data_IF_151182048913
#
_entry.id   IF_151182048913
#
_cell.length_a   1.000
_cell.length_b   1.000
_cell.length_c   1.000
_cell.angle_alpha   90.00
_cell.angle_beta   90.00
_cell.angle_gamma   90.00
#
_symmetry.space_group_name_H-M   'P 1'
#
loop_
_entity.id
_entity.type
_entity.pdbx_description
1 polymer ?
#
# COMPACT_ATOMS: atom_id res chain seq x y z
N UNK A 1 37.81 2.49 0.54
CA UNK A 1 36.17 1.94 0.27
C UNK A 1 36.06 0.87 0.81
N UNK A 2 35.43 1.14 2.35
CA UNK A 2 34.47 -0.17 3.01
C UNK A 2 33.33 -0.21 2.36
N UNK A 3 32.84 -0.71 1.15
CA UNK A 3 31.63 -0.96 1.14
C UNK A 3 30.68 -1.45 2.04
N UNK A 4 29.82 -0.73 2.54
CA UNK A 4 28.89 -1.09 3.58
C UNK A 4 27.82 -2.56 2.79
N UNK A 5 28.01 -3.13 1.71
CA UNK A 5 27.14 -4.26 1.58
C UNK A 5 26.07 -4.57 2.26
N UNK A 6 26.56 -4.95 3.33
CA UNK A 6 25.91 -5.62 4.55
C UNK A 6 25.07 -5.78 4.95
N UNK A 7 25.00 -3.74 5.10
CA UNK A 7 24.05 -3.07 5.48
C UNK A 7 22.61 -3.35 4.71
N UNK A 8 22.71 -3.19 3.59
CA UNK A 8 22.10 -3.20 2.30
C UNK A 8 21.39 -5.09 2.56
N UNK A 9 22.78 -5.84 2.11
CA UNK A 9 21.75 -7.11 1.99
C UNK A 9 20.72 -7.76 3.80
N UNK A 10 21.48 -7.02 4.61
CA UNK A 10 20.21 -7.26 6.02
C UNK A 10 19.01 -6.90 5.76
N UNK A 11 18.86 -5.66 4.93
CA UNK A 11 17.64 -4.74 5.29
C UNK A 11 17.09 -5.40 3.79
N UNK A 12 17.76 -5.79 2.60
CA UNK A 12 17.23 -6.47 1.24
C UNK A 12 16.43 -8.05 1.90
N UNK A 13 17.17 -8.96 2.80
CA UNK A 13 16.92 -10.12 2.87
C UNK A 13 15.97 -9.75 3.81
N UNK A 14 15.36 -9.06 4.94
CA UNK A 14 14.34 -8.59 5.98
C UNK A 14 13.28 -8.20 4.77
N UNK A 15 13.45 -7.57 4.22
CA UNK A 15 12.10 -6.89 3.02
C UNK A 15 11.62 -7.76 2.62
N UNK A 16 12.66 -8.89 1.94
CA UNK A 16 12.13 -9.54 0.68
C UNK A 16 11.68 -11.15 1.66
N UNK A 17 12.16 -11.47 2.69
CA UNK A 17 11.40 -12.35 3.15
C UNK A 17 9.60 -12.00 4.26
N UNK A 18 9.93 -10.82 4.63
CA UNK A 18 8.24 -9.86 5.38
C UNK A 18 7.29 -10.05 3.60
N UNK A 19 7.68 -9.91 2.92
CA UNK A 19 7.58 -9.78 1.43
C UNK A 19 7.06 -10.92 0.47
N UNK A 20 7.86 -11.77 0.94
CA UNK A 20 7.02 -13.33 0.16
C UNK A 20 6.30 -13.96 1.07
N UNK A 21 6.54 -13.89 2.22
CA UNK A 21 5.45 -14.37 3.30
C UNK A 21 3.72 -13.48 3.27
N UNK A 22 4.18 -12.24 3.10
CA UNK A 22 2.64 -11.73 2.88
C UNK A 22 2.44 -12.05 1.62
N UNK A 23 2.58 -11.83 0.65
CA UNK A 23 2.60 -12.26 -1.13
C UNK A 23 1.97 -13.80 -1.37
N UNK A 24 2.40 -14.28 -0.42
CA UNK A 24 2.25 -15.98 -0.11
C UNK A 24 0.80 -16.21 0.76
N UNK A 25 0.88 -15.28 1.32
CA UNK A 25 -0.90 -15.08 2.19
C UNK A 25 -1.27 -14.42 1.01
N UNK A 26 -1.37 -13.26 0.22
CA UNK A 26 -2.09 -12.83 -0.65
C UNK A 26 -2.29 -14.15 -2.07
N UNK A 27 -1.80 -15.15 -1.78
CA UNK A 27 -1.38 -15.86 -3.67
C UNK A 27 -1.95 -17.48 -2.98
N UNK A 28 -2.76 -17.26 -1.78
CA UNK A 28 -3.19 -19.11 -0.97
C UNK A 28 -4.58 -18.86 -1.34
N UNK A 29 -5.37 -19.76 -2.15
CA UNK A 29 -6.53 -20.45 -1.91
C UNK A 29 -7.57 -21.34 -0.95
N UNK A 30 -8.55 -21.20 -0.75
CA UNK A 30 -9.48 -19.68 -0.06
C UNK A 30 -8.48 -18.74 0.51
N UNK A 31 -9.04 -17.13 -0.03
CA UNK A 31 -8.34 -16.20 0.55
C UNK A 31 -9.06 -16.06 1.80
N UNK A 32 -7.90 -16.13 2.71
CA UNK A 32 -8.34 -15.60 4.78
C UNK A 32 -9.08 -14.57 4.56
N UNK A 33 -10.17 -13.68 4.97
CA UNK A 33 -10.79 -12.46 5.34
C UNK A 33 -9.97 -11.66 5.43
N UNK A 34 -8.81 -11.73 6.75
CA UNK A 34 -7.68 -11.18 7.26
C UNK A 34 -6.95 -10.79 5.95
N UNK A 35 -6.56 -11.17 4.96
CA UNK A 35 -5.71 -11.32 4.50
C UNK A 35 -5.36 -9.74 3.60
N UNK A 36 -6.16 -9.26 3.05
CA UNK A 36 -6.33 -8.20 2.51
C UNK A 36 -6.02 -6.81 3.14
N UNK A 37 -6.39 -6.95 4.15
CA UNK A 37 -6.00 -5.65 5.62
C UNK A 37 -4.99 -6.27 6.01
N UNK A 38 -3.79 -7.31 5.65
CA UNK A 38 -2.46 -7.37 6.19
C UNK A 38 -1.85 -6.51 5.09
N UNK A 39 -2.07 -7.17 3.82
CA UNK A 39 -1.64 -7.08 2.36
C UNK A 39 -1.68 -5.62 2.53
N UNK A 40 -2.58 -4.89 2.69
CA UNK A 40 -2.65 -3.18 2.53
C UNK A 40 -1.79 -2.61 3.48
N UNK A 41 -1.92 -2.63 5.13
CA UNK A 41 -1.26 -2.67 5.65
C UNK A 41 0.34 -2.69 5.70
N UNK A 42 0.99 -3.77 5.19
CA UNK A 42 2.26 -4.11 4.76
C UNK A 42 2.73 -3.04 4.07
N UNK A 43 2.19 -3.21 2.80
CA UNK A 43 2.44 -2.00 1.81
C UNK A 43 2.42 -0.74 1.84
N UNK A 44 1.34 -0.56 2.82
CA UNK A 44 1.17 0.65 3.22
C UNK A 44 2.47 1.45 4.19
N UNK A 45 2.74 0.92 4.80
CA UNK A 45 3.90 0.79 5.71
C UNK A 45 5.51 1.11 5.28
N UNK A 46 5.71 0.61 4.47
CA UNK A 46 6.76 0.36 3.41
C UNK A 46 6.70 1.82 2.78
N UNK A 47 5.75 1.90 2.19
CA UNK A 47 5.04 3.20 1.44
C UNK A 47 6.15 4.85 2.69
N UNK A 48 5.15 4.36 3.84
CA UNK A 48 5.65 5.19 4.30
C UNK A 48 7.24 5.63 4.69
N UNK A 49 7.52 4.93 5.10
CA UNK A 49 8.99 4.77 5.61
C UNK A 49 9.93 5.55 4.12
N UNK A 50 9.77 4.15 2.87
CA UNK A 50 10.40 4.83 1.68
C UNK A 50 10.20 5.79 1.00
N UNK A 51 8.95 6.52 1.46
CA UNK A 51 8.63 8.48 1.53
C UNK A 51 9.14 9.28 2.64
N UNK A 52 9.13 8.76 3.45
CA UNK A 52 10.00 9.60 4.67
C UNK A 52 11.34 9.28 4.83
N UNK A 53 11.83 8.33 4.08
CA UNK A 53 13.50 8.61 4.04
C UNK A 53 14.02 8.72 2.49
N UNK A 54 13.27 9.15 1.81
CA UNK A 54 13.48 9.83 0.27
C UNK A 54 13.55 11.31 0.75
N UNK A 55 12.53 11.55 1.66
CA UNK A 55 12.81 13.17 2.08
C UNK A 55 13.54 13.11 2.72
N UNK A 56 13.80 12.70 3.57
CA UNK A 56 15.05 13.39 4.69
C UNK A 56 16.51 12.88 3.65
N UNK A 57 16.54 11.88 2.57
CA UNK A 57 17.17 11.93 1.74
C UNK A 57 17.66 13.29 1.16
N UNK A 58 16.67 13.85 0.64
CA UNK A 58 16.14 15.00 -0.37
C UNK A 58 16.57 16.31 0.46
N UNK A 59 16.41 16.62 1.80
CA UNK A 59 16.81 17.60 2.36
C UNK A 59 18.12 17.24 3.19
N UNK A 60 18.55 15.99 3.36
CA UNK A 60 20.10 16.34 3.65
C UNK A 60 21.13 16.82 2.43
N UNK A 61 20.99 16.23 1.04
CA UNK A 61 21.60 16.54 0.06
C UNK A 61 21.21 17.98 -0.51
N UNK A 62 20.18 18.73 0.12
CA UNK A 62 19.64 20.74 -0.51
C UNK A 62 20.92 21.26 0.45
N UNK A 63 20.83 20.32 1.85
CA UNK A 63 21.28 21.16 2.97
C UNK A 63 22.65 21.22 2.96
N UNK A 64 23.35 20.16 2.14
CA UNK A 64 24.64 20.24 1.37
C UNK A 64 24.93 20.95 0.43
N UNK A 65 24.30 21.24 -0.36
CA UNK A 65 24.44 21.82 -1.66
C UNK A 65 24.66 23.76 -1.44
N UNK A 66 23.62 23.92 -0.17
CA UNK A 66 23.52 24.86 0.32
C UNK A 66 25.07 25.52 1.36
N UNK A 67 25.22 24.75 1.29
CA UNK A 67 26.61 24.99 1.74
C UNK A 67 26.33 25.06 3.78
N UNK A 68 25.29 24.62 3.90
CA UNK A 68 24.47 24.60 5.59
C UNK A 68 25.32 24.01 6.63
N UNK A 69 25.94 22.60 5.70
CA UNK A 69 26.59 21.87 6.28
C UNK A 69 28.30 21.98 7.15
N UNK A 70 28.47 23.12 6.42
CA UNK A 70 29.87 24.42 6.87
C UNK A 70 29.36 24.40 8.68
N UNK A 71 28.30 25.15 8.21
CA UNK A 71 27.89 25.79 9.79
C UNK A 71 28.23 24.74 11.13
N UNK A 72 27.93 23.29 10.37
CA UNK A 72 28.08 22.41 11.28
C UNK A 72 29.31 21.86 11.41
N UNK A 73 30.59 22.16 10.81
CA UNK A 73 31.65 21.13 10.59
C UNK A 73 31.60 20.08 9.99
N UNK A 74 30.58 19.86 9.27
CA UNK A 74 30.39 18.17 8.60
C UNK A 74 31.30 18.40 7.19
N UNK A 75 31.65 17.56 7.18
CA UNK A 75 31.99 17.29 5.85
C UNK A 75 31.19 17.39 4.42
N UNK A 76 31.61 18.00 3.69
CA UNK A 76 30.41 17.82 2.44
C UNK A 76 30.18 16.44 1.69
N UNK A 77 31.48 15.83 1.84
CA UNK A 77 31.92 13.97 1.29
C UNK A 77 30.63 13.45 1.59
N UNK A 78 30.78 13.43 3.54
CA UNK A 78 29.89 12.78 4.23
C UNK A 78 28.42 12.81 4.36
N UNK A 79 28.29 14.08 3.80
CA UNK A 79 26.76 14.74 4.41
C UNK A 79 26.21 15.02 2.77
N UNK A 80 26.87 14.69 1.69
CA UNK A 80 26.37 13.95 0.03
C UNK A 80 26.29 12.37 0.37
N UNK A 81 27.27 11.96 0.40
CA UNK A 81 27.32 10.19 0.57
C UNK A 81 26.44 9.46 1.38
N UNK A 82 25.86 10.17 2.78
CA UNK A 82 24.14 9.65 3.16
C UNK A 82 23.08 10.08 2.82
N UNK A 83 22.81 11.72 2.35
CA UNK A 83 21.87 12.12 1.82
C UNK A 83 21.07 10.88 0.36
N UNK A 84 22.51 10.87 -0.82
CA UNK A 84 22.36 10.14 -1.95
C UNK A 84 21.90 8.78 -1.50
N UNK A 85 22.31 7.90 -0.30
CA UNK A 85 22.07 6.77 -0.11
C UNK A 85 20.89 6.43 0.45
N UNK A 86 20.46 7.43 1.21
CA UNK A 86 18.88 7.58 1.85
C UNK A 86 17.97 7.57 0.47
N UNK A 87 18.20 8.77 -0.33
CA UNK A 87 17.47 8.39 -1.60
C UNK A 87 17.53 7.05 -2.35
N UNK A 88 18.53 6.93 -2.11
CA UNK A 88 18.73 5.46 -3.44
C UNK A 88 18.01 4.70 -2.64
N UNK A 89 17.95 4.30 -1.31
CA UNK A 89 16.83 3.23 -0.27
C UNK A 89 15.56 3.92 -0.55
N UNK A 90 15.10 5.08 -0.47
CA UNK A 90 13.49 5.32 -0.49
C UNK A 90 13.01 4.84 -1.54
N UNK A 91 13.97 5.48 -2.89
CA UNK A 91 13.52 5.43 -4.20
C UNK A 91 13.36 3.57 -4.55
N UNK A 92 14.28 2.63 -4.44
CA UNK A 92 14.74 1.35 -4.49
C UNK A 92 13.13 0.63 -3.84
N UNK A 93 13.11 0.48 -2.65
CA UNK A 93 12.38 -0.17 -1.83
C UNK A 93 10.97 0.89 -2.37
N UNK A 94 10.69 1.66 -2.51
CA UNK A 94 9.71 2.75 -2.64
C UNK A 94 8.56 2.51 -4.60
N UNK A 95 9.91 1.93 -5.01
CA UNK A 95 9.71 1.54 -6.37
C UNK A 95 9.18 0.06 -6.21
N UNK A 96 9.89 -1.17 -5.42
CA UNK A 96 9.60 -2.11 -5.70
C UNK A 96 8.31 -2.76 -5.11
N UNK A 97 8.28 -2.23 -3.72
CA UNK A 97 7.03 -1.86 -3.18
C UNK A 97 5.49 -1.99 -3.57
N UNK A 98 5.70 -1.01 -5.14
CA UNK A 98 4.48 -0.85 -5.45
C UNK A 98 4.48 -1.72 -6.57
N UNK A 99 5.38 -2.51 -7.15
CA UNK A 99 5.01 -3.60 -7.80
C UNK A 99 4.65 -4.76 -7.09
N UNK A 100 5.32 -5.33 -6.31
CA UNK A 100 4.30 -6.18 -5.21
C UNK A 100 3.31 -5.92 -4.33
N UNK A 101 2.90 -4.45 -4.58
CA UNK A 101 1.17 -4.18 -4.35
C UNK A 101 0.23 -4.40 -5.02
N UNK A 102 0.78 -3.62 -6.45
CA UNK A 102 -0.43 -4.19 -7.79
C UNK A 102 -0.25 -5.71 -7.83
N UNK A 103 0.67 -6.62 -7.66
CA UNK A 103 0.55 -8.00 -8.24
C UNK A 103 -0.29 -8.80 -7.39
N UNK A 104 -0.31 -8.29 -5.50
CA UNK A 104 -0.52 -8.78 -4.65
C UNK A 104 -2.29 -8.31 -4.66
N UNK A 105 -2.60 -7.33 -5.43
CA UNK A 105 -4.03 -7.20 -5.39
C UNK A 105 -4.73 -7.83 -6.49
N UNK A 106 -4.13 -8.07 -7.55
CA UNK A 106 -4.38 -8.95 -8.38
C UNK A 106 -4.36 -10.33 -8.20
N UNK A 107 -3.92 -10.74 -7.93
CA UNK A 107 -3.89 -12.20 -6.85
C UNK A 107 -5.07 -11.96 -6.08
N UNK A 108 -5.19 -11.38 -4.94
CA UNK A 108 -6.42 -11.11 -3.89
C UNK A 108 -7.98 -11.10 -5.30
N UNK A 109 -8.14 -9.73 -6.05
CA UNK A 109 -8.69 -9.36 -6.72
C UNK A 109 -9.41 -10.77 -7.45
N UNK A 110 -8.75 -11.23 -8.38
CA UNK A 110 -8.90 -12.65 -9.34
C UNK A 110 -8.83 -14.17 -8.23
N UNK A 111 -8.83 -14.00 -6.80
CA UNK A 111 -9.45 -14.89 -6.11
C UNK A 111 -11.09 -14.49 -5.37
N UNK A 112 -11.45 -13.12 -5.16
CA UNK A 112 -12.15 -12.41 -4.98
C UNK A 112 -13.32 -12.98 -6.12
N UNK A 113 -12.96 -12.66 -6.80
CA UNK A 113 -13.78 -12.23 -7.96
C UNK A 113 -15.59 -12.93 -7.98
N UNK A 114 -16.25 -12.08 -7.21
CA UNK A 114 -17.54 -12.64 -7.29
C UNK A 114 -18.14 -12.82 -8.98
N UNK A 115 -17.31 -12.62 -10.04
CA UNK A 115 -18.22 -12.83 -11.22
C UNK A 115 -17.01 -13.88 -12.24
N UNK A 116 -18.11 -14.81 -12.90
CA UNK A 116 -17.53 -15.46 -13.99
C UNK A 116 -17.78 -14.48 -15.45
N UNK A 117 -16.49 -15.06 -16.35
CA UNK A 117 -16.55 -14.23 -17.36
C UNK A 117 -18.15 -14.20 -18.24
N UNK A 118 -18.94 -15.01 -18.09
CA UNK A 118 -20.17 -14.83 -18.34
C UNK A 118 -20.93 -13.83 -17.95
N UNK A 119 -20.90 -12.82 -17.04
CA UNK A 119 -21.44 -11.78 -16.29
C UNK A 119 -22.86 -12.28 -15.12
N UNK A 120 -22.94 -13.49 -14.97
CA UNK A 120 -23.86 -14.09 -13.94
C UNK A 120 -22.85 -14.04 -12.24
N UNK A 121 -23.23 -13.37 -11.22
CA UNK A 121 -22.68 -13.56 -9.91
C UNK A 121 -22.55 -14.55 -9.25
N UNK A 122 -22.10 -15.33 -9.21
CA UNK A 122 -21.38 -16.53 -8.40
C UNK A 122 -21.99 -16.70 -6.97
N UNK A 123 -22.03 -15.79 -6.29
CA UNK A 123 -22.58 -15.64 -4.50
C UNK A 123 -22.90 -13.98 -4.59
N UNK A 124 -23.69 -14.28 -4.07
CA UNK A 124 -25.01 -13.26 -3.52
C UNK A 124 -24.53 -13.04 -2.54
N UNK A 125 -23.38 -11.53 -2.50
CA UNK A 125 -22.55 -11.06 -0.88
C UNK A 125 -24.33 -10.46 -0.43
N UNK A 126 -24.12 -10.57 0.87
CA UNK A 126 -25.17 -8.94 1.70
C UNK A 126 -24.59 -7.99 1.72
N UNK A 127 -25.58 -6.60 1.81
CA UNK A 127 -24.85 -5.88 1.83
C UNK A 127 -24.30 -5.56 2.99
N UNK A 128 -24.36 -6.05 4.38
CA UNK A 128 -23.68 -5.98 5.19
C UNK A 128 -22.49 -7.20 5.55
N UNK A 129 -21.92 -7.17 4.42
CA UNK A 129 -20.34 -7.78 4.34
C UNK A 129 -19.90 -6.96 3.15
N UNK A 130 -18.74 -6.63 3.62
CA UNK A 130 -17.50 -6.29 2.67
C UNK A 130 -16.89 -6.97 1.62
N UNK A 131 -17.24 -6.60 0.06
CA UNK A 131 -16.32 -7.59 -1.17
C UNK A 131 -15.20 -7.44 -0.47
N UNK A 132 -14.48 -6.77 -0.51
CA UNK A 132 -12.96 -7.30 0.04
C UNK A 132 -12.15 -8.35 1.00
N UNK A 133 -12.88 -7.84 2.06
CA UNK A 133 -12.03 -8.52 3.33
C UNK A 133 -12.91 -9.60 3.24
N UNK A 134 -14.41 -9.57 3.33
CA UNK A 134 -15.19 -10.66 4.02
C UNK A 134 -15.82 -10.53 5.02
N UNK A 135 -15.51 -9.76 5.80
CA UNK A 135 -16.00 -9.08 6.85
C UNK A 135 -17.14 -8.46 7.08
N UNK A 136 -18.41 -8.47 8.08
CA UNK A 136 -19.46 -7.99 8.05
C UNK A 136 -19.03 -6.42 8.42
N UNK A 137 -19.90 -5.59 8.23
CA UNK A 137 -20.18 -4.23 7.93
C UNK A 137 -20.84 -3.63 9.47
N UNK A 138 -20.22 -3.17 10.76
CA UNK A 138 -21.19 -3.18 11.59
C UNK A 138 -21.79 -1.16 11.99
N UNK A 139 -21.05 -0.39 10.60
CA UNK A 139 -21.11 0.94 10.53
C UNK A 139 -21.87 1.27 9.67
N UNK A 140 -23.24 2.01 10.15
CA UNK A 140 -23.75 2.70 8.64
C UNK A 140 -22.78 4.12 8.18
N UNK A 141 -23.15 4.19 6.82
CA UNK A 141 -22.51 5.71 6.02
C UNK A 141 -22.72 6.72 6.84
N UNK A 142 -24.14 6.76 7.22
CA UNK A 142 -23.73 8.18 8.11
C UNK A 142 -23.69 7.91 9.18
N UNK A 143 -22.83 7.06 10.17
CA UNK A 143 -22.28 7.15 11.20
C UNK A 143 -20.95 7.22 11.26
N UNK A 144 -20.07 7.44 12.77
CA UNK A 144 -18.63 7.71 12.52
C UNK A 144 -18.18 6.76 13.31
N UNK A 145 -17.69 5.55 13.11
CA UNK A 145 -17.89 4.28 13.31
C UNK A 145 -16.32 4.25 14.60
N UNK A 146 -16.67 3.55 15.73
CA UNK A 146 -15.55 3.81 16.78
C UNK A 146 -14.28 2.96 16.20
N UNK A 147 -14.38 1.81 15.22
CA UNK A 147 -13.31 0.79 14.98
C UNK A 147 -13.21 1.79 13.30
N UNK A 148 -13.91 1.68 12.83
CA UNK A 148 -13.48 1.91 11.36
C UNK A 148 -14.83 2.41 10.95
N UNK A 149 -14.40 3.54 10.02
CA UNK A 149 -15.47 4.39 8.94
C UNK A 149 -16.01 3.31 7.64
N UNK A 150 -17.36 3.13 7.48
CA UNK A 150 -17.86 2.59 5.95
C UNK A 150 -17.86 3.98 4.98
N UNK A 151 -17.50 3.94 3.94
CA UNK A 151 -17.73 3.79 2.68
C UNK A 151 -18.35 3.64 1.15
N UNK A 152 -19.17 4.34 0.84
CA UNK A 152 -20.50 3.71 0.02
C UNK A 152 -20.23 4.34 -1.56
N UNK A 153 -19.64 3.97 -2.34
CA UNK A 153 -19.26 4.08 -3.73
C UNK A 153 -20.54 4.78 -4.23
N UNK A 154 -20.04 4.94 -5.79
CA UNK A 154 -21.40 5.99 -6.98
C UNK A 154 -22.41 4.36 -7.44
N UNK A 155 -21.85 3.13 -7.36
CA UNK A 155 -22.67 2.29 -7.81
C UNK A 155 -23.41 1.43 -6.84
N UNK A 156 -23.61 2.48 -5.19
CA UNK A 156 -23.89 1.93 -4.19
C UNK A 156 -23.52 0.51 -3.33
N UNK A 157 -22.46 0.18 -4.08
CA UNK A 157 -21.63 -0.84 -3.20
C UNK A 157 -20.99 -0.05 -1.99
N UNK A 158 -21.30 -0.77 -0.99
CA UNK A 158 -21.09 -0.39 0.71
C UNK A 158 -19.73 -0.94 1.00
N UNK A 159 -18.63 -0.94 1.50
CA UNK A 159 -17.32 -0.77 1.92
C UNK A 159 -16.85 -0.82 3.13
N UNK A 160 -15.88 -1.21 3.96
CA UNK A 160 -15.00 -0.66 4.86
C UNK A 160 -14.06 0.08 4.17
N UNK A 161 -13.99 1.84 4.86
CA UNK A 161 -13.60 2.27 4.15
C UNK A 161 -12.09 2.09 3.74
N UNK A 162 -10.82 1.50 4.87
CA UNK A 162 -9.99 0.92 5.19
C UNK A 162 -9.59 -0.11 3.46
N UNK A 163 -10.82 -0.72 3.37
CA UNK A 163 -10.42 -1.75 2.43
C UNK A 163 -10.49 -1.56 0.87
N UNK A 164 -11.72 -0.39 0.65
CA UNK A 164 -11.53 0.12 -0.87
C UNK A 164 -10.56 1.49 -1.00
N UNK A 165 -10.01 1.95 -0.21
CA UNK A 165 -9.04 3.14 -0.48
C UNK A 165 -7.44 1.95 -0.22
N UNK A 166 -7.13 0.91 0.32
CA UNK A 166 -6.44 -0.43 -0.04
C UNK A 166 -6.00 -0.73 -1.30
N UNK A 167 -7.69 -1.07 -1.94
CA UNK A 167 -8.02 -1.61 -3.10
C UNK A 167 -8.01 -0.24 -4.19
N UNK A 168 -8.33 1.22 -4.34
CA UNK A 168 -8.20 2.14 -5.30
C UNK A 168 -6.71 2.75 -5.00
N UNK A 169 -6.10 2.92 -4.13
CA UNK A 169 -4.73 3.41 -3.88
C UNK A 169 -3.29 2.22 -3.81
N UNK A 170 -3.60 1.72 -2.99
CA UNK A 170 -2.60 0.30 -3.10
C UNK A 170 -2.32 -0.79 -4.24
N UNK A 171 -3.57 -1.24 -4.56
CA UNK A 171 -3.70 -1.98 -5.87
C UNK A 171 -3.90 -1.35 -6.87
N UNK A 172 -4.05 0.30 -6.88
CA UNK A 172 -4.02 1.03 -7.94
C UNK A 172 -5.42 0.47 -8.84
N UNK A 173 -6.78 -0.22 -8.21
CA UNK A 173 -7.87 -0.75 -9.12
C UNK A 173 -9.08 0.22 -8.98
N UNK A 174 -8.98 0.82 -10.28
CA UNK A 174 -10.13 2.05 -10.35
C UNK A 174 -11.56 1.57 -9.97
N UNK A 175 -11.91 0.32 -10.11
CA UNK A 175 -12.61 -0.48 -10.37
C UNK A 175 -13.55 -0.54 -9.00
N UNK A 176 -15.12 -0.90 -8.77
CA UNK A 176 -15.79 -1.43 -7.42
C UNK A 176 -15.55 -3.00 -7.57
N UNK A 177 -14.80 -3.36 -6.87
CA UNK A 177 -14.48 -4.95 -6.19
C UNK A 177 -15.96 -5.68 -6.96
N UNK A 178 -17.16 -5.68 -6.78
CA UNK A 178 -17.92 -5.87 -6.88
C UNK A 178 -18.68 -6.11 -8.25
N UNK A 179 -19.41 -4.86 -8.87
CA UNK A 179 -20.18 -4.39 -10.06
C UNK A 179 -18.97 -4.24 -11.53
N UNK A 180 -17.65 -3.63 -10.96
CA UNK A 180 -16.63 -3.44 -12.06
C UNK A 180 -17.08 -1.89 -12.62
N UNK A 181 -17.87 -1.37 -12.15
CA UNK A 181 -17.97 0.00 -11.95
C UNK A 181 -16.94 1.54 -11.68
N UNK A 182 -16.66 1.91 -12.79
CA UNK A 182 -15.56 3.10 -12.92
C UNK A 182 -15.58 3.36 -10.92
N UNK A 183 -14.70 3.91 -10.23
CA UNK A 183 -14.81 4.83 -8.88
C UNK A 183 -14.36 6.21 -9.12
N UNK A 184 -15.05 6.97 -9.15
CA UNK A 184 -14.99 8.32 -8.55
C UNK A 184 -13.80 8.55 -7.23
N UNK A 185 -12.49 8.89 -8.13
CA UNK A 185 -11.47 8.82 -7.19
C UNK A 185 -11.08 10.34 -6.24
N UNK A 186 -11.95 11.22 -6.98
CA UNK A 186 -11.76 12.54 -6.94
C UNK A 186 -12.37 12.40 -5.17
N UNK A 187 -13.67 12.03 -5.34
CA UNK A 187 -14.64 11.77 -4.34
C UNK A 187 -14.28 11.37 -3.26
N UNK A 188 -13.22 10.26 -3.26
CA UNK A 188 -12.16 9.42 -2.40
C UNK A 188 -11.38 10.28 -1.73
N UNK A 189 -10.86 11.07 -2.25
CA UNK A 189 -9.57 12.06 -2.04
C UNK A 189 -9.64 13.04 -1.24
N UNK A 190 -11.32 13.84 -1.79
CA UNK A 190 -11.31 14.94 -0.75
C UNK A 190 -12.10 14.55 0.81
N UNK A 191 -11.23 14.93 1.21
CA UNK A 191 -11.76 15.06 2.86
C UNK A 191 -11.81 16.02 3.02
#
# INVERSE_FOLDING_TARGET
>A
VKLHWWRFLVIWILFSAVTAFVTFRATRKPLVQTTPRLVYKWFLLIYKISYATGIVGYMAVMFTLFGLNLLFKIKPEDAMDFGISLLFYGLYYGVLERDFAEMCADYMASTIGFYSESGMPTKHLSDSVCAVCGQQIFVDVSEEGIIENTYRLSCNHVFHEFCIRGWCIVGKKQTCPYCKEKVDLKRMFSN
#
